data_IF_683344879627
#
_entry.id   IF_683344879627
#
_cell.length_a   1.000
_cell.length_b   1.000
_cell.length_c   1.000
_cell.angle_alpha   90.00
_cell.angle_beta   90.00
_cell.angle_gamma   90.00
#
_symmetry.space_group_name_H-M   'P 1'
#
loop_
_entity.id
_entity.type
_entity.pdbx_description
1 polymer ?
#
# COMPACT_ATOMS: atom_id res chain seq x y z
N UNK A 1 -22.13 79.19 -50.79
CA UNK A 1 -21.77 78.05 -50.79
C UNK A 1 -20.77 77.52 -49.55
N UNK A 2 -21.27 76.59 -48.73
CA UNK A 2 -20.39 76.11 -47.66
C UNK A 2 -19.04 75.63 -48.69
N UNK A 3 -17.71 76.01 -48.32
CA UNK A 3 -16.64 74.74 -48.85
C UNK A 3 -17.22 73.67 -48.59
N UNK A 4 -17.12 72.41 -49.03
CA UNK A 4 -17.31 71.50 -49.66
C UNK A 4 -16.57 70.89 -48.34
N UNK A 5 -15.29 71.47 -47.64
CA UNK A 5 -14.63 70.93 -46.90
C UNK A 5 -15.03 71.42 -44.95
N UNK A 6 -15.78 72.47 -45.74
CA UNK A 6 -16.56 72.64 -44.19
C UNK A 6 -17.51 71.58 -43.95
N UNK A 7 -18.59 70.80 -44.90
CA UNK A 7 -19.41 70.17 -44.66
C UNK A 7 -18.90 68.78 -44.07
N UNK A 8 -18.04 68.47 -44.69
CA UNK A 8 -17.28 66.83 -44.69
C UNK A 8 -16.85 67.46 -43.17
N UNK A 9 -16.04 68.33 -42.59
CA UNK A 9 -15.75 68.70 -41.12
C UNK A 9 -16.79 68.21 -39.98
N UNK A 10 -17.50 68.80 -40.31
CA UNK A 10 -19.07 69.04 -39.79
C UNK A 10 -19.80 67.73 -39.62
N UNK A 11 -19.45 67.14 -40.48
CA UNK A 11 -20.17 65.20 -41.10
C UNK A 11 -19.24 64.73 -40.03
N UNK A 12 -17.72 65.04 -40.42
CA UNK A 12 -16.72 63.76 -39.26
C UNK A 12 -16.78 64.31 -38.00
N UNK A 13 -16.85 65.62 -37.31
CA UNK A 13 -17.85 65.51 -36.03
C UNK A 13 -18.74 65.05 -35.63
N UNK A 14 -19.70 65.32 -36.06
CA UNK A 14 -20.74 64.52 -35.72
C UNK A 14 -20.44 63.14 -35.52
N UNK A 15 -19.97 62.29 -36.85
CA UNK A 15 -19.93 60.59 -36.23
C UNK A 15 -19.25 60.59 -35.10
N UNK A 16 -17.87 61.08 -35.16
CA UNK A 16 -17.19 61.14 -33.81
C UNK A 16 -18.19 61.31 -33.08
N UNK A 17 -18.57 62.24 -32.24
CA UNK A 17 -19.34 62.15 -31.19
C UNK A 17 -20.24 61.31 -31.00
N UNK A 18 -21.01 61.13 -32.27
CA UNK A 18 -21.76 59.96 -32.20
C UNK A 18 -21.17 58.56 -31.64
N UNK A 19 -20.23 58.07 -32.86
CA UNK A 19 -19.07 57.27 -32.10
C UNK A 19 -18.88 56.86 -30.56
N UNK A 20 -18.19 58.27 -30.11
CA UNK A 20 -17.68 58.06 -28.57
C UNK A 20 -18.70 57.99 -27.90
N UNK A 21 -20.20 58.21 -28.08
CA UNK A 21 -21.73 58.65 -27.14
C UNK A 21 -21.39 56.93 -27.04
N UNK A 22 -21.65 56.30 -28.28
CA UNK A 22 -21.94 54.56 -28.56
C UNK A 22 -20.92 54.10 -27.74
N UNK A 23 -19.91 54.56 -27.42
CA UNK A 23 -18.40 53.72 -26.96
C UNK A 23 -18.55 54.07 -25.49
N UNK A 24 -19.01 55.04 -25.22
CA UNK A 24 -19.80 55.48 -23.79
C UNK A 24 -21.14 54.88 -23.56
N UNK A 25 -21.59 54.74 -24.07
CA UNK A 25 -22.49 53.90 -23.69
C UNK A 25 -22.73 52.23 -23.85
N UNK A 26 -21.90 51.82 -24.60
CA UNK A 26 -21.08 50.37 -24.65
C UNK A 26 -20.47 50.03 -23.73
N UNK A 27 -19.61 50.92 -22.79
CA UNK A 27 -19.01 50.40 -21.92
C UNK A 27 -18.72 50.97 -20.35
N UNK A 28 -20.12 52.18 -20.10
CA UNK A 28 -20.47 52.64 -19.12
C UNK A 28 -22.16 52.27 -18.64
N UNK A 29 -22.29 51.95 -19.48
CA UNK A 29 -24.02 51.54 -19.06
C UNK A 29 -24.59 50.02 -19.16
N UNK A 30 -23.96 49.02 -19.93
CA UNK A 30 -23.80 48.02 -20.28
C UNK A 30 -23.31 46.89 -19.09
N UNK A 31 -24.60 46.49 -18.77
CA UNK A 31 -23.93 45.48 -17.49
C UNK A 31 -23.60 43.96 -18.02
N UNK A 32 -22.17 43.50 -17.64
CA UNK A 32 -21.42 42.28 -18.12
C UNK A 32 -21.07 41.59 -16.85
N UNK A 33 -20.95 39.90 -16.98
CA UNK A 33 -20.63 39.49 -15.95
C UNK A 33 -19.73 38.04 -16.98
N UNK A 34 -19.15 37.46 -16.57
CA UNK A 34 -18.70 36.54 -17.13
C UNK A 34 -17.56 35.30 -16.17
N UNK A 35 -17.70 34.20 -15.94
CA UNK A 35 -16.83 33.68 -14.94
C UNK A 35 -15.46 32.95 -15.78
N UNK A 36 -14.43 33.02 -14.68
CA UNK A 36 -12.73 32.83 -15.15
C UNK A 36 -12.56 31.82 -14.45
N UNK A 37 -13.12 31.08 -13.19
CA UNK A 37 -12.60 29.90 -12.38
C UNK A 37 -13.84 29.34 -12.37
N UNK A 38 -14.11 28.37 -12.31
CA UNK A 38 -13.03 26.93 -12.74
C UNK A 38 -12.64 27.09 -13.95
N UNK A 39 -11.34 26.76 -14.54
CA UNK A 39 -10.87 26.78 -15.82
C UNK A 39 -11.83 25.30 -16.69
N UNK A 40 -11.92 25.28 -18.33
CA UNK A 40 -12.53 24.22 -18.78
C UNK A 40 -11.74 23.02 -18.21
N UNK A 41 -12.22 21.59 -18.08
CA UNK A 41 -11.88 21.05 -17.79
C UNK A 41 -10.67 20.59 -16.46
N UNK A 42 -11.38 21.98 -15.22
CA UNK A 42 -10.85 21.82 -14.21
C UNK A 42 -11.14 20.46 -13.21
N UNK A 43 -10.02 20.25 -12.01
CA UNK A 43 -10.64 18.98 -11.45
C UNK A 43 -10.26 19.32 -10.30
N UNK A 44 -11.78 19.78 -9.31
CA UNK A 44 -11.34 20.19 -7.89
C UNK A 44 -11.27 18.77 -7.02
N UNK A 45 -11.22 18.72 -5.87
CA UNK A 45 -11.50 17.99 -4.88
C UNK A 45 -12.34 18.07 -3.56
N UNK A 46 -13.52 17.71 -3.54
CA UNK A 46 -14.20 17.21 -1.91
C UNK A 46 -13.48 17.89 -0.79
N UNK A 47 -13.56 18.14 0.03
CA UNK A 47 -13.44 18.75 1.38
C UNK A 47 -11.64 19.65 0.92
N UNK A 48 -11.88 20.17 0.19
CA UNK A 48 -10.87 21.20 -0.47
C UNK A 48 -11.63 22.67 -0.25
N UNK A 49 -10.98 23.74 -0.73
CA UNK A 49 -10.82 25.10 -1.08
C UNK A 49 -10.40 25.34 -2.19
N UNK A 50 -11.34 25.74 -2.74
CA UNK A 50 -11.60 26.67 -4.37
C UNK A 50 -11.90 27.83 -4.13
N UNK A 51 -11.36 28.70 -5.60
CA UNK A 51 -11.76 30.05 -5.73
C UNK A 51 -12.33 30.23 -7.05
N UNK A 52 -13.68 30.59 -6.66
CA UNK A 52 -14.39 30.78 -7.53
C UNK A 52 -14.26 32.33 -8.32
N UNK A 53 -13.65 32.58 -9.23
CA UNK A 53 -13.50 34.05 -9.93
C UNK A 53 -14.25 34.19 -10.81
N UNK A 54 -14.55 35.70 -11.11
CA UNK A 54 -15.31 36.24 -12.42
C UNK A 54 -15.11 37.56 -12.47
N UNK A 55 -15.80 38.30 -13.67
CA UNK A 55 -15.22 39.64 -14.28
C UNK A 55 -16.62 40.25 -14.42
N UNK A 56 -16.87 41.60 -13.73
CA UNK A 56 -18.16 42.02 -13.84
C UNK A 56 -18.04 43.79 -14.28
N UNK A 57 -18.75 44.33 -15.04
CA UNK A 57 -18.96 45.39 -15.68
C UNK A 57 -20.56 46.48 -14.62
N UNK A 58 -20.56 47.11 -14.03
CA UNK A 58 -21.75 48.04 -13.88
C UNK A 58 -22.89 47.16 -13.20
N UNK A 59 -22.22 45.90 -12.22
CA UNK A 59 -22.66 45.37 -11.35
C UNK A 59 -22.30 45.78 -9.85
N UNK A 60 -23.62 45.49 -9.20
CA UNK A 60 -23.20 46.02 -7.72
C UNK A 60 -23.29 44.49 -6.87
N UNK A 61 -24.16 43.24 -6.70
CA UNK A 61 -24.18 42.20 -5.97
C UNK A 61 -24.13 41.38 -7.27
N UNK A 62 -23.79 40.05 -6.79
CA UNK A 62 -24.09 38.88 -7.57
C UNK A 62 -24.44 37.71 -6.76
N UNK A 63 -25.00 36.77 -6.73
CA UNK A 63 -25.57 35.90 -6.55
C UNK A 63 -24.59 34.51 -7.56
N UNK A 64 -23.98 33.44 -6.60
CA UNK A 64 -23.26 32.04 -7.09
C UNK A 64 -23.91 30.69 -6.65
N UNK A 65 -24.04 29.98 -7.66
CA UNK A 65 -25.06 28.53 -7.83
C UNK A 65 -24.05 27.51 -8.18
N UNK A 66 -23.94 26.36 -7.82
CA UNK A 66 -23.29 25.20 -8.35
C UNK A 66 -24.95 24.51 -9.22
N UNK A 67 -24.66 23.96 -10.51
CA UNK A 67 -24.98 23.15 -11.07
C UNK A 67 -24.79 22.04 -11.57
N UNK A 68 -25.76 21.04 -11.38
CA UNK A 68 -25.41 19.85 -11.40
C UNK A 68 -25.86 18.94 -12.51
N UNK A 69 -25.42 18.55 -13.70
CA UNK A 69 -26.10 18.02 -14.95
C UNK A 69 -26.39 19.28 -15.88
N UNK A 70 -26.41 18.07 -17.07
CA UNK A 70 -26.82 18.92 -18.44
C UNK A 70 -27.80 19.82 -18.17
N UNK A 71 -29.19 19.74 -18.04
CA UNK A 71 -30.42 19.95 -17.74
C UNK A 71 -30.87 20.84 -16.42
N UNK A 72 -29.89 21.36 -16.21
CA UNK A 72 -29.68 22.62 -15.10
C UNK A 72 -30.96 22.24 -13.72
N UNK A 73 -31.71 21.23 -13.80
CA UNK A 73 -32.67 20.44 -12.71
C UNK A 73 -32.01 20.49 -11.64
N UNK A 74 -30.60 20.11 -10.88
CA UNK A 74 -30.30 20.49 -10.02
C UNK A 74 -29.24 21.78 -9.39
N UNK A 75 -30.34 22.55 -8.84
CA UNK A 75 -29.23 23.71 -8.29
C UNK A 75 -29.08 24.27 -6.82
N UNK A 76 -28.05 24.26 -6.37
CA UNK A 76 -27.66 24.67 -5.27
C UNK A 76 -26.83 25.94 -4.98
N UNK A 77 -27.62 26.99 -3.86
CA UNK A 77 -26.77 28.56 -3.48
C UNK A 77 -25.04 28.01 -3.20
N UNK A 78 -24.41 28.27 -3.43
CA UNK A 78 -23.14 28.56 -2.98
C UNK A 78 -22.97 30.05 -1.75
N UNK A 79 -23.29 31.12 -2.68
CA UNK A 79 -23.19 32.72 -2.01
C UNK A 79 -24.40 33.43 -2.58
N UNK A 80 -24.89 34.40 -1.43
CA UNK A 80 -25.86 34.84 -1.98
C UNK A 80 -25.34 36.63 -2.00
N UNK A 81 -25.93 37.66 -2.48
CA UNK A 81 -25.62 38.74 -2.09
C UNK A 81 -24.07 39.13 -1.94
N UNK A 82 -22.96 38.78 -2.82
CA UNK A 82 -21.84 38.94 -2.63
C UNK A 82 -21.52 40.30 -3.65
N UNK A 83 -20.47 40.64 -3.01
CA UNK A 83 -19.92 42.16 -4.08
C UNK A 83 -19.48 42.59 -5.26
N UNK A 84 -20.09 42.62 -6.28
CA UNK A 84 -19.56 42.17 -7.44
C UNK A 84 -18.00 42.82 -7.73
N UNK A 85 -17.73 43.82 -7.22
CA UNK A 85 -16.47 44.32 -7.12
C UNK A 85 -15.42 43.15 -6.60
N UNK A 86 -15.76 42.22 -5.58
CA UNK A 86 -14.74 41.10 -5.12
C UNK A 86 -14.34 40.57 -6.08
N UNK A 87 -14.78 40.31 -7.13
CA UNK A 87 -14.35 39.28 -8.30
C UNK A 87 -13.86 37.85 -8.22
N UNK A 88 -13.73 37.38 -6.42
CA UNK A 88 -13.71 35.89 -6.49
C UNK A 88 -14.80 35.91 -5.03
N UNK A 89 -14.53 34.19 -5.08
CA UNK A 89 -15.25 33.92 -3.35
C UNK A 89 -14.17 32.82 -3.14
N UNK A 90 -13.91 32.39 -2.31
CA UNK A 90 -13.51 31.22 -1.73
C UNK A 90 -14.73 30.14 -1.50
N UNK A 91 -14.74 29.15 -1.78
CA UNK A 91 -15.58 27.86 -1.59
C UNK A 91 -14.99 26.19 -1.26
N UNK A 92 -15.57 26.12 -0.12
CA UNK A 92 -15.42 25.08 0.56
C UNK A 92 -16.24 24.19 0.02
N UNK A 93 -15.68 22.79 -0.83
CA UNK A 93 -16.37 22.42 -0.80
C UNK A 93 -16.66 21.00 -0.12
N UNK A 94 -18.52 20.50 0.10
CA UNK A 94 -18.21 19.78 1.37
C UNK A 94 -17.74 18.46 1.13
N UNK A 95 -17.38 17.89 1.95
CA UNK A 95 -16.72 16.58 1.67
C UNK A 95 -17.60 15.39 1.16
N UNK A 96 -18.75 15.66 1.67
CA UNK A 96 -19.65 14.69 0.73
C UNK A 96 -20.45 15.13 -0.78
N UNK A 97 -19.82 15.54 -1.12
CA UNK A 97 -19.81 16.17 -2.97
C UNK A 97 -19.65 14.74 -3.46
N UNK A 98 -21.39 14.51 -4.56
CA UNK A 98 -21.15 13.71 -5.24
C UNK A 98 -19.64 13.61 -6.27
N UNK A 99 -18.74 12.62 -6.32
CA UNK A 99 -17.95 12.94 -7.68
C UNK A 99 -18.58 12.49 -9.21
N UNK A 100 -18.52 13.61 -9.77
CA UNK A 100 -18.90 13.65 -11.13
C UNK A 100 -18.33 14.57 -12.15
N UNK A 101 -18.48 14.42 -13.49
CA UNK A 101 -17.92 15.63 -14.09
C UNK A 101 -18.93 16.49 -15.31
N UNK A 102 -20.27 16.51 -14.34
CA UNK A 102 -21.06 17.69 -15.11
C UNK A 102 -21.16 18.46 -14.02
N UNK A 103 -20.41 19.37 -13.34
CA UNK A 103 -20.57 20.46 -12.54
C UNK A 103 -20.71 21.79 -13.61
N UNK A 104 -21.17 22.80 -13.47
CA UNK A 104 -21.00 24.19 -13.63
C UNK A 104 -21.06 25.38 -12.66
N UNK A 105 -20.86 26.52 -12.51
CA UNK A 105 -20.81 27.93 -11.85
C UNK A 105 -21.94 28.33 -12.43
N UNK A 106 -22.76 29.34 -11.88
CA UNK A 106 -23.32 30.04 -12.22
C UNK A 106 -23.06 31.32 -11.59
N UNK A 107 -22.95 32.55 -12.45
CA UNK A 107 -22.29 33.75 -11.36
C UNK A 107 -23.56 34.62 -12.03
N UNK A 108 -24.78 35.26 -11.68
CA UNK A 108 -25.69 36.35 -12.16
C UNK A 108 -26.16 37.57 -11.08
N UNK A 109 -26.13 38.41 -11.69
CA UNK A 109 -27.17 39.69 -10.82
C UNK A 109 -27.68 39.74 -10.09
N UNK A 110 -27.84 39.61 -8.63
CA UNK A 110 -28.73 39.91 -7.38
C UNK A 110 -29.05 41.36 -6.98
N UNK A 111 -30.58 41.11 -6.46
CA UNK A 111 -31.37 39.62 -6.41
C UNK A 111 -32.05 39.50 -8.35
N UNK A 112 -32.03 38.27 -7.95
CA UNK A 112 -32.55 37.47 -9.64
C UNK A 112 -34.08 37.78 -9.87
N UNK A 113 -33.89 38.71 -11.15
CA UNK A 113 -35.04 38.95 -11.75
C UNK A 113 -35.05 38.50 -13.27
N UNK A 114 -35.99 38.35 -14.09
CA UNK A 114 -36.30 38.80 -15.39
C UNK A 114 -35.37 39.99 -16.25
N UNK A 115 -34.65 39.55 -16.91
CA UNK A 115 -33.60 40.19 -17.89
C UNK A 115 -32.18 40.26 -17.28
N UNK A 116 -31.62 40.17 -15.73
CA UNK A 116 -30.86 39.67 -15.29
C UNK A 116 -29.92 39.69 -16.25
N UNK A 117 -28.27 39.72 -15.72
CA UNK A 117 -27.21 38.99 -16.35
C UNK A 117 -26.78 37.58 -15.61
N UNK A 118 -26.59 37.05 -15.95
CA UNK A 118 -26.26 35.57 -16.13
C UNK A 118 -24.76 35.00 -17.03
N UNK A 119 -23.71 34.46 -15.95
CA UNK A 119 -22.60 33.47 -16.66
C UNK A 119 -22.67 32.49 -16.41
N UNK A 120 -21.60 31.43 -17.33
CA UNK A 120 -21.86 30.19 -16.39
C UNK A 120 -20.45 30.11 -16.99
N UNK A 121 -19.27 28.70 -16.03
CA UNK A 121 -18.59 28.43 -16.00
C UNK A 121 -18.58 27.29 -17.58
N UNK A 122 -17.82 26.68 -18.01
CA UNK A 122 -17.42 25.84 -18.51
C UNK A 122 -17.74 24.83 -17.52
N UNK A 123 -18.30 23.49 -17.76
CA UNK A 123 -18.05 21.86 -17.10
C UNK A 123 -17.06 21.48 -16.53
N UNK A 124 -17.11 21.43 -15.06
CA UNK A 124 -16.14 21.04 -14.31
C UNK A 124 -16.07 19.52 -13.60
N UNK A 125 -15.04 18.91 -12.89
CA UNK A 125 -15.22 18.07 -12.31
C UNK A 125 -14.55 17.80 -11.21
N UNK A 126 -16.04 17.44 -10.18
CA UNK A 126 -15.33 17.26 -8.63
C UNK A 126 -15.16 15.80 -8.54
N UNK A 127 -13.71 15.59 -7.90
CA UNK A 127 -13.46 14.65 -7.22
C UNK A 127 -14.22 13.97 -5.56
N UNK A 128 -14.56 13.41 -5.75
CA UNK A 128 -14.79 12.62 -4.27
C UNK A 128 -13.89 12.94 -3.17
N UNK A 129 -14.36 13.10 -1.59
CA UNK A 129 -13.07 13.33 -0.54
C UNK A 129 -11.84 12.56 -0.50
N UNK A 130 -10.85 13.65 -0.76
CA UNK A 130 -9.93 12.51 -0.72
C UNK A 130 -9.43 12.15 1.07
N UNK A 131 -10.73 11.11 1.34
CA UNK A 131 -10.20 9.53 2.70
C UNK A 131 -9.13 9.58 2.33
N UNK A 132 -7.92 9.85 2.34
CA UNK A 132 -6.96 9.13 1.83
C UNK A 132 -6.39 8.43 3.97
N UNK A 133 -7.64 7.72 4.19
CA UNK A 133 -7.55 6.62 5.48
C UNK A 133 -6.65 5.60 4.43
N UNK A 134 -6.15 4.74 5.74
CA UNK A 134 -5.77 2.77 5.44
C UNK A 134 -7.00 2.18 5.63
N UNK A 135 -8.38 2.90 5.63
CA UNK A 135 -9.71 2.22 5.99
C UNK A 135 -9.99 2.04 4.61
N UNK A 136 -10.10 3.35 3.91
CA UNK A 136 -10.49 3.46 2.20
C UNK A 136 -9.55 2.82 1.38
N UNK A 137 -8.21 2.52 1.57
CA UNK A 137 -7.76 1.53 0.90
C UNK A 137 -8.06 -0.06 1.18
N UNK A 138 -8.21 -0.16 2.14
CA UNK A 138 -8.49 -1.49 2.87
C UNK A 138 -10.24 -1.70 1.62
N UNK A 139 -11.08 -0.67 1.66
CA UNK A 139 -12.40 -1.12 1.08
C UNK A 139 -11.84 -0.99 -0.97
N UNK A 140 -11.12 -0.02 -0.96
CA UNK A 140 -10.63 0.09 -2.77
C UNK A 140 -9.59 -1.88 -2.78
N UNK A 141 -8.86 -1.91 -2.15
CA UNK A 141 -8.62 -3.28 -2.31
C UNK A 141 -9.19 -4.76 -1.67
N UNK A 142 -10.17 -4.80 -0.91
CA UNK A 142 -10.66 -5.86 -0.62
C UNK A 142 -10.19 -6.44 1.12
N UNK A 143 -9.02 -5.50 1.12
CA UNK A 143 -8.26 -6.05 2.27
C UNK A 143 -7.43 -4.71 3.48
N UNK A 144 -7.94 -5.62 4.76
CA UNK A 144 -7.20 -4.98 5.56
C UNK A 144 -5.68 -3.71 5.58
N UNK A 145 -5.71 -2.79 5.71
CA UNK A 145 -4.10 -1.99 5.60
C UNK A 145 -4.43 -1.25 7.17
N UNK A 146 -3.65 -1.16 7.79
CA UNK A 146 -3.67 -0.74 8.98
C UNK A 146 -2.35 0.67 8.78
N UNK A 147 -2.34 2.09 9.77
CA UNK A 147 -1.49 3.08 9.86
C UNK A 147 0.11 2.85 10.38
N UNK A 148 0.86 3.51 10.02
CA UNK A 148 2.17 2.83 10.55
C UNK A 148 1.88 2.97 12.15
N UNK A 149 1.04 3.99 12.72
CA UNK A 149 0.87 4.34 14.36
C UNK A 149 -0.26 3.39 15.16
N UNK A 150 -0.44 1.89 14.20
CA UNK A 150 -1.28 1.39 14.83
C UNK A 150 -0.12 0.94 16.17
N UNK A 151 -1.03 0.94 17.60
CA UNK A 151 -0.68 0.24 18.53
C UNK A 151 -0.31 -1.07 18.53
N UNK A 152 1.07 -1.36 18.92
CA UNK A 152 1.54 -2.97 19.20
C UNK A 152 1.51 -3.71 17.70
N UNK A 153 2.19 -2.78 16.51
CA UNK A 153 2.08 -3.48 15.29
C UNK A 153 3.33 -3.79 15.09
N UNK A 154 3.48 -5.13 14.46
CA UNK A 154 5.14 -5.91 14.28
C UNK A 154 5.04 -6.10 13.12
N UNK A 155 6.30 -4.76 12.31
CA UNK A 155 6.56 -5.15 10.79
C UNK A 155 7.39 -6.61 10.45
N UNK A 156 6.62 -7.10 9.43
CA UNK A 156 7.84 -8.36 9.30
C UNK A 156 7.78 -8.01 7.60
N UNK A 157 9.11 -8.41 7.04
CA UNK A 157 9.37 -8.59 5.93
C UNK A 157 10.16 -10.43 5.90
N UNK A 158 10.64 -10.33 4.50
CA UNK A 158 11.73 -12.01 4.04
C UNK A 158 12.79 -11.17 3.55
N UNK A 159 13.84 -11.88 3.64
CA UNK A 159 14.93 -11.45 3.45
C UNK A 159 15.31 -11.69 1.40
N UNK A 160 15.52 -10.39 1.09
CA UNK A 160 15.74 -10.81 -0.54
C UNK A 160 17.30 -11.89 -0.96
N UNK A 161 18.21 -11.88 0.16
CA UNK A 161 19.76 -12.73 0.12
C UNK A 161 18.59 -14.31 0.49
N UNK A 162 19.40 -15.02 0.21
CA UNK A 162 19.27 -16.56 0.86
C UNK A 162 20.71 -16.96 1.69
N UNK A 163 20.53 -18.11 2.30
CA UNK A 163 21.37 -18.20 3.77
C UNK A 163 21.44 -20.04 4.02
N UNK A 164 22.60 -20.42 4.12
CA UNK A 164 22.69 -21.98 4.59
C UNK A 164 22.16 -21.83 5.89
N UNK A 165 22.19 -22.74 6.82
CA UNK A 165 22.27 -23.24 8.09
C UNK A 165 22.77 -22.73 9.20
N UNK A 166 24.01 -22.49 8.63
CA UNK A 166 25.10 -21.74 9.21
C UNK A 166 24.37 -19.76 9.16
N UNK A 167 23.92 -19.38 10.29
CA UNK A 167 23.61 -18.31 10.98
C UNK A 167 24.53 -17.77 11.68
N UNK A 168 25.36 -18.19 12.21
CA UNK A 168 26.74 -17.68 12.96
C UNK A 168 25.52 -17.70 14.45
N UNK A 169 24.80 -18.94 14.66
CA UNK A 169 23.81 -18.83 15.70
C UNK A 169 22.73 -17.25 15.88
N UNK A 170 21.90 -17.53 16.92
CA UNK A 170 20.83 -16.71 16.55
C UNK A 170 20.98 -15.23 16.38
N UNK A 171 22.19 -14.88 16.85
CA UNK A 171 22.67 -13.38 17.03
C UNK A 171 23.09 -13.05 15.81
N UNK A 172 23.62 -14.17 14.81
CA UNK A 172 23.94 -13.86 13.66
C UNK A 172 22.82 -13.91 12.61
N UNK A 173 21.65 -14.27 12.86
CA UNK A 173 20.57 -14.65 11.76
C UNK A 173 19.95 -13.14 12.26
N UNK A 174 19.97 -12.77 13.31
CA UNK A 174 19.24 -11.31 13.39
C UNK A 174 20.13 -10.11 13.14
N UNK A 175 21.57 -10.38 12.65
CA UNK A 175 22.50 -9.10 12.44
C UNK A 175 22.09 -9.55 10.94
N UNK A 176 21.89 -10.47 10.25
CA UNK A 176 21.32 -10.83 8.69
C UNK A 176 20.01 -9.80 8.50
N UNK A 177 18.93 -10.10 9.40
CA UNK A 177 17.82 -9.43 9.25
C UNK A 177 18.09 -7.69 9.65
N UNK A 178 18.48 -7.52 10.75
CA UNK A 178 19.08 -5.93 10.79
C UNK A 178 19.44 -5.18 9.73
N UNK A 179 20.57 -5.73 9.05
CA UNK A 179 21.11 -5.55 7.74
C UNK A 179 20.22 -5.30 6.47
N UNK A 180 19.42 -6.27 6.16
CA UNK A 180 18.75 -6.42 4.94
C UNK A 180 17.59 -5.57 5.25
N UNK A 181 17.17 -5.19 6.82
CA UNK A 181 16.23 -4.05 7.09
C UNK A 181 17.26 -3.27 7.12
N UNK A 182 18.14 -2.33 7.07
CA UNK A 182 18.92 -1.03 7.25
C UNK A 182 18.93 -0.83 5.68
N UNK A 183 19.41 -1.99 5.07
CA UNK A 183 19.98 -1.68 3.38
C UNK A 183 17.55 -1.48 2.61
N UNK A 184 16.63 -1.88 2.98
CA UNK A 184 15.44 -1.18 2.91
C UNK A 184 15.37 0.15 3.14
N UNK A 185 16.11 0.68 4.11
CA UNK A 185 15.83 2.14 4.65
C UNK A 185 14.31 1.71 5.97
N UNK A 186 14.44 0.40 6.37
CA UNK A 186 13.83 0.33 7.48
C UNK A 186 14.23 0.63 9.16
N UNK A 187 13.45 2.03 10.02
CA UNK A 187 13.72 1.77 11.08
C UNK A 187 13.71 0.49 11.70
N UNK A 188 13.96 0.99 13.23
CA UNK A 188 14.03 0.33 14.30
C UNK A 188 14.79 -1.02 14.41
N UNK A 189 14.37 -2.26 15.38
CA UNK A 189 15.41 -3.18 15.78
C UNK A 189 14.77 -4.43 15.25
N UNK A 190 15.23 -5.22 14.20
CA UNK A 190 15.27 -6.28 13.74
C UNK A 190 15.52 -7.74 14.13
N UNK A 191 14.98 -8.60 14.23
CA UNK A 191 15.72 -9.98 14.10
C UNK A 191 14.62 -11.15 13.56
N UNK A 192 15.48 -11.98 13.56
CA UNK A 192 14.80 -13.13 12.86
C UNK A 192 13.82 -14.06 13.11
N UNK A 193 12.70 -14.13 12.78
CA UNK A 193 11.27 -15.21 13.55
C UNK A 193 12.26 -16.51 13.27
N UNK A 194 13.39 -17.19 14.27
CA UNK A 194 13.82 -18.36 14.33
C UNK A 194 14.00 -18.37 16.04
N UNK A 195 14.08 -19.65 16.74
CA UNK A 195 14.36 -20.33 17.83
C UNK A 195 15.27 -21.68 17.67
N UNK A 196 16.20 -21.74 18.82
CA UNK A 196 16.77 -22.62 18.68
C UNK A 196 16.53 -23.53 19.71
N UNK A 197 17.40 -25.24 20.01
CA UNK A 197 17.08 -25.79 20.92
C UNK A 197 16.97 -25.52 22.80
N UNK A 198 16.84 -24.18 22.85
CA UNK A 198 17.36 -23.06 24.08
C UNK A 198 16.70 -22.39 24.26
N UNK A 199 15.96 -21.44 22.84
CA UNK A 199 14.77 -20.04 22.93
C UNK A 199 14.02 -19.90 22.05
N UNK A 200 12.74 -20.47 22.16
CA UNK A 200 11.73 -20.53 21.36
C UNK A 200 11.39 -19.29 20.62
N UNK A 201 11.06 -18.97 19.27
CA UNK A 201 10.42 -17.88 18.42
C UNK A 201 9.79 -17.05 19.32
N UNK A 202 8.74 -17.56 19.53
CA UNK A 202 7.73 -16.34 20.60
C UNK A 202 8.02 -15.84 21.86
N UNK A 203 8.96 -17.13 22.56
CA UNK A 203 9.19 -16.20 23.79
C UNK A 203 10.63 -15.08 23.72
N UNK A 204 11.13 -15.63 22.55
CA UNK A 204 12.55 -14.05 22.35
C UNK A 204 11.99 -13.05 21.83
N UNK A 205 10.73 -13.10 21.24
CA UNK A 205 10.42 -12.25 20.13
C UNK A 205 9.74 -11.01 20.39
N UNK A 206 8.54 -11.56 22.02
CA UNK A 206 7.42 -11.08 21.84
C UNK A 206 6.61 -10.43 20.97
N UNK A 207 6.13 -11.57 20.81
CA UNK A 207 5.45 -11.21 19.25
C UNK A 207 4.02 -11.10 19.62
N UNK A 208 3.37 -10.53 20.56
CA UNK A 208 1.98 -9.76 20.58
C UNK A 208 1.80 -8.55 19.87
N UNK A 209 0.43 -8.29 19.48
CA UNK A 209 -0.09 -7.74 18.57
C UNK A 209 -0.13 -7.91 17.15
N UNK A 210 -0.20 -6.80 16.08
CA UNK A 210 -0.64 -7.26 14.92
C UNK A 210 0.21 -7.64 13.84
N UNK A 211 0.41 -8.28 13.13
CA UNK A 211 1.78 -8.44 11.95
C UNK A 211 1.18 -8.33 10.55
N UNK A 212 2.37 -6.78 10.14
CA UNK A 212 1.76 -6.21 9.37
C UNK A 212 2.52 -6.22 8.13
N UNK A 213 2.70 -6.14 6.94
CA UNK A 213 4.14 -6.26 5.85
C UNK A 213 4.98 -4.86 6.75
N UNK A 214 6.41 -5.12 6.37
CA UNK A 214 7.24 -3.54 6.80
C UNK A 214 7.11 -2.93 5.71
N UNK A 215 7.08 -3.31 4.52
CA UNK A 215 6.84 -2.48 3.10
C UNK A 215 5.57 -1.57 3.29
N UNK A 216 5.35 -0.08 2.96
CA UNK A 216 4.52 0.33 2.69
C UNK A 216 4.01 0.35 1.29
N UNK A 217 2.56 0.08 1.26
CA UNK A 217 1.86 -0.19 0.64
C UNK A 217 1.25 1.22 0.08
N UNK A 218 1.17 2.40 0.63
CA UNK A 218 0.99 3.29 0.50
C UNK A 218 0.80 4.61 1.74
N UNK A 219 1.63 5.67 1.19
CA UNK A 219 1.89 6.67 2.14
C UNK A 219 0.48 7.97 1.90
N UNK A 220 -0.29 8.25 3.28
CA UNK A 220 -1.25 9.48 2.94
C UNK A 220 -0.74 10.44 3.17
N UNK A 221 -1.04 11.59 2.64
CA UNK A 221 -1.14 12.89 2.52
C UNK A 221 -0.43 13.75 3.61
N UNK A 222 -0.71 13.17 4.63
CA UNK A 222 -0.13 13.41 6.12
C UNK A 222 1.30 12.72 6.28
N UNK A 223 1.71 12.13 5.35
CA UNK A 223 3.04 10.97 5.41
C UNK A 223 2.80 9.66 5.80
N UNK A 224 1.83 9.58 6.77
CA UNK A 224 1.34 8.42 7.39
C UNK A 224 1.55 7.17 6.53
N UNK A 225 2.34 5.81 6.64
CA UNK A 225 2.33 5.26 5.62
C UNK A 225 1.01 4.23 6.15
N UNK A 226 0.46 3.32 5.00
CA UNK A 226 -0.38 2.31 5.06
C UNK A 226 0.35 0.74 4.88
N UNK A 227 0.21 0.18 5.83
CA UNK A 227 0.76 -1.39 5.74
C UNK A 227 -0.30 -2.33 5.46
N UNK A 228 0.14 -3.56 5.05
CA UNK A 228 -0.98 -4.43 4.87
C UNK A 228 -0.99 -5.28 5.97
N UNK A 229 -2.37 -5.92 6.59
CA UNK A 229 -2.11 -6.37 7.47
C UNK A 229 -1.71 -8.16 7.34
N UNK A 230 -1.04 -8.61 7.91
CA UNK A 230 -0.99 -10.11 7.52
C UNK A 230 -1.23 -10.72 8.73
N UNK A 231 -2.42 -10.46 9.92
CA UNK A 231 -3.17 -11.03 10.82
C UNK A 231 -3.10 -9.96 12.05
N UNK A 232 -4.32 -10.34 12.66
CA UNK A 232 -4.49 -9.33 14.03
C UNK A 232 -3.21 -9.84 15.22
N UNK A 233 -3.11 -11.28 15.17
CA UNK A 233 -2.03 -12.13 16.21
C UNK A 233 -0.79 -12.88 15.62
N UNK A 234 -0.15 -13.31 16.34
CA UNK A 234 0.64 -14.17 15.40
C UNK A 234 0.39 -15.59 15.09
N UNK A 235 -0.97 -16.14 15.63
CA UNK A 235 -1.50 -17.16 15.23
C UNK A 235 -2.13 -17.15 13.84
N UNK A 236 -3.38 -15.65 13.68
CA UNK A 236 -3.30 -15.54 12.21
C UNK A 236 -2.32 -14.96 11.01
N UNK A 237 -1.18 -14.98 11.60
CA UNK A 237 -0.04 -14.29 10.92
C UNK A 237 0.46 -15.52 10.52
N UNK A 238 0.76 -16.86 11.54
CA UNK A 238 1.41 -18.18 11.02
C UNK A 238 0.60 -18.94 10.11
N UNK A 239 -1.08 -19.26 10.52
CA UNK A 239 -1.60 -19.94 9.87
C UNK A 239 -1.56 -19.43 8.33
N UNK A 240 -0.89 -18.22 7.88
CA UNK A 240 -0.96 -18.41 6.51
C UNK A 240 0.61 -18.71 5.73
N UNK A 241 1.33 -19.18 6.81
CA UNK A 241 2.12 -20.32 6.67
C UNK A 241 1.75 -21.75 6.21
N UNK A 242 0.56 -21.83 6.74
CA UNK A 242 0.18 -23.45 6.68
C UNK A 242 -1.07 -23.41 6.13
N UNK A 243 -1.68 -22.38 4.91
CA UNK A 243 -2.80 -22.75 4.27
C UNK A 243 -2.54 -22.37 2.76
N UNK A 244 -3.66 -22.66 1.93
CA UNK A 244 -3.66 -22.84 0.81
C UNK A 244 -3.23 -21.69 -0.15
N UNK A 245 -2.08 -21.66 -1.06
CA UNK A 245 -1.79 -20.53 -1.92
C UNK A 245 -2.92 -19.76 -2.51
N UNK A 246 -3.88 -20.41 -2.94
CA UNK A 246 -5.53 -19.75 -3.88
C UNK A 246 -5.66 -18.78 -2.44
N UNK A 247 -6.03 -19.57 -1.28
CA UNK A 247 -6.08 -18.78 -0.10
C UNK A 247 -5.86 -17.57 0.38
N UNK A 248 -4.30 -17.70 0.09
CA UNK A 248 -3.57 -16.58 0.04
C UNK A 248 -3.02 -15.35 -0.68
N UNK A 249 -3.63 -16.12 -1.71
CA UNK A 249 -3.65 -15.39 -3.38
C UNK A 249 -4.55 -13.94 -3.21
N UNK A 250 -4.06 -12.46 -3.06
CA UNK A 250 -4.81 -11.58 -2.80
C UNK A 250 -4.95 -10.70 -1.26
N UNK A 251 -4.72 -11.93 -0.68
CA UNK A 251 -4.64 -11.27 0.81
C UNK A 251 -2.92 -10.84 1.26
N UNK A 252 -1.94 -11.46 0.32
CA UNK A 252 -0.60 -11.18 0.65
C UNK A 252 -0.23 -10.71 -0.73
N UNK A 253 0.23 -9.67 -0.58
CA UNK A 253 1.62 -9.26 -2.05
C UNK A 253 2.24 -10.71 -2.87
N UNK A 254 2.56 -10.59 -3.68
CA UNK A 254 2.90 -11.58 -4.48
C UNK A 254 4.56 -12.22 -4.52
N UNK A 255 5.19 -10.94 -3.91
CA UNK A 255 6.27 -11.49 -3.97
C UNK A 255 7.00 -11.83 -2.20
N UNK A 256 5.96 -11.29 -1.60
CA UNK A 256 5.87 -11.98 0.11
C UNK A 256 5.77 -13.32 -0.17
N UNK A 257 4.28 -13.81 -1.01
CA UNK A 257 4.02 -15.14 -0.70
C UNK A 257 5.08 -15.99 -1.61
N UNK A 258 5.74 -15.74 -2.39
CA UNK A 258 6.41 -16.14 -2.97
C UNK A 258 7.83 -16.69 -2.27
N UNK A 259 8.28 -15.42 -1.40
CA UNK A 259 9.40 -15.10 -0.78
C UNK A 259 9.24 -16.00 0.60
N UNK A 260 7.88 -16.26 0.64
CA UNK A 260 7.49 -17.02 2.31
C UNK A 260 7.43 -18.73 1.76
N UNK A 261 7.68 -19.07 0.22
CA UNK A 261 7.92 -20.78 -0.11
C UNK A 261 9.28 -21.42 0.62
N UNK A 262 10.42 -20.13 0.52
CA UNK A 262 11.56 -20.62 1.10
C UNK A 262 12.73 -19.92 2.14
N UNK A 263 11.92 -19.94 2.92
CA UNK A 263 12.04 -19.35 4.31
C UNK A 263 12.65 -20.76 5.57
N UNK A 264 14.29 -20.35 6.12
CA UNK A 264 13.78 -21.09 7.55
C UNK A 264 13.12 -20.75 8.09
N UNK A 265 12.71 -21.81 9.37
CA UNK A 265 11.69 -21.65 10.20
C UNK A 265 12.16 -22.52 11.58
N UNK A 266 11.92 -21.86 12.32
CA UNK A 266 12.68 -22.04 14.11
C UNK A 266 11.83 -23.00 14.98
N UNK A 267 12.79 -23.28 15.94
CA UNK A 267 11.57 -23.94 17.02
C UNK A 267 10.49 -22.68 17.64
N UNK A 268 9.22 -22.83 17.39
CA UNK A 268 8.31 -21.46 17.57
C UNK A 268 8.04 -21.41 18.79
N UNK A 269 8.09 -22.68 19.30
CA UNK A 269 7.02 -22.81 20.78
C UNK A 269 7.44 -24.11 21.54
N UNK A 270 7.11 -24.40 22.72
CA UNK A 270 7.28 -25.21 23.87
C UNK A 270 6.25 -26.73 23.56
N UNK A 271 5.75 -26.80 22.27
CA UNK A 271 4.97 -27.88 21.72
C UNK A 271 5.75 -28.43 20.79
N UNK A 272 6.57 -27.32 19.84
CA UNK A 272 7.79 -27.82 18.89
C UNK A 272 8.47 -28.93 19.16
N UNK A 273 8.29 -29.91 18.66
CA UNK A 273 8.86 -31.45 19.03
C UNK A 273 10.34 -31.14 18.49
N UNK A 274 11.31 -32.04 19.05
CA UNK A 274 12.42 -32.52 18.48
C UNK A 274 12.45 -33.73 17.67
N UNK A 275 11.65 -33.63 16.51
CA UNK A 275 11.24 -35.41 15.73
C UNK A 275 12.21 -35.32 14.42
N UNK A 276 12.18 -36.23 13.98
CA UNK A 276 12.94 -36.51 12.79
C UNK A 276 11.91 -36.50 11.70
N UNK A 277 12.92 -35.49 10.84
CA UNK A 277 12.07 -34.93 9.53
C UNK A 277 13.25 -35.58 8.08
N UNK A 278 11.89 -35.76 7.16
CA UNK A 278 12.99 -36.41 5.85
C UNK A 278 12.94 -34.93 5.60
N UNK A 279 14.47 -35.35 4.66
CA UNK A 279 14.73 -34.22 3.92
C UNK A 279 14.53 -34.11 2.86
N UNK A 280 13.84 -33.71 2.13
CA UNK A 280 12.81 -33.35 0.76
C UNK A 280 13.87 -33.68 -0.99
N UNK A 281 14.89 -33.35 -0.25
CA UNK A 281 15.76 -33.49 -1.60
C UNK A 281 16.07 -34.95 -2.05
N UNK A 282 16.03 -35.76 -0.77
CA UNK A 282 16.33 -36.88 -1.30
C UNK A 282 15.20 -38.35 -1.38
N UNK A 283 13.99 -37.79 -1.46
CA UNK A 283 12.91 -38.41 -1.39
C UNK A 283 12.60 -38.49 -3.27
N UNK A 284 13.02 -37.60 -3.91
CA UNK A 284 13.02 -38.15 -5.51
C UNK A 284 13.41 -38.91 -6.51
N UNK A 285 14.52 -38.75 -6.36
CA UNK A 285 15.71 -39.26 -7.07
C UNK A 285 17.00 -40.16 -7.47
N UNK A 286 17.00 -40.10 -5.94
CA UNK A 286 18.41 -41.22 -5.91
C UNK A 286 18.31 -42.41 -4.73
N UNK A 287 18.93 -43.43 -5.42
CA UNK A 287 18.86 -44.32 -3.75
C UNK A 287 20.23 -43.74 -3.12
N UNK A 288 20.00 -42.83 -2.43
CA UNK A 288 21.07 -42.62 -1.14
C UNK A 288 20.49 -43.71 -0.19
N UNK A 289 21.56 -43.92 0.95
CA UNK A 289 21.31 -44.49 2.07
C UNK A 289 20.15 -43.77 3.04
N UNK A 290 19.43 -44.49 3.58
CA UNK A 290 18.18 -44.28 4.23
C UNK A 290 18.92 -43.39 5.59
N UNK A 291 20.06 -43.31 5.84
CA UNK A 291 20.43 -42.55 7.21
C UNK A 291 20.89 -41.34 6.67
N UNK A 292 20.83 -41.14 5.11
CA UNK A 292 21.20 -39.37 4.54
C UNK A 292 19.80 -38.91 4.44
N UNK A 293 18.66 -39.94 4.48
CA UNK A 293 17.37 -39.55 4.12
C UNK A 293 16.33 -38.53 5.39
N UNK A 294 17.21 -38.71 6.53
CA UNK A 294 16.72 -38.28 7.79
C UNK A 294 17.66 -37.33 8.13
N UNK A 295 17.06 -36.50 9.67
CA UNK A 295 17.80 -35.48 10.10
C UNK A 295 16.76 -35.62 11.57
N UNK A 296 17.34 -35.68 12.63
CA UNK A 296 16.86 -35.14 14.31
C UNK A 296 16.84 -33.61 14.27
N UNK A 297 16.04 -33.10 13.67
CA UNK A 297 15.93 -31.68 13.36
C UNK A 297 15.16 -30.56 14.68
N UNK A 298 15.54 -29.75 14.99
CA UNK A 298 14.34 -28.71 15.22
C UNK A 298 14.92 -27.48 14.44
N UNK A 299 15.95 -27.27 13.68
CA UNK A 299 16.79 -25.88 12.40
C UNK A 299 17.88 -26.05 11.95
N UNK A 300 18.62 -26.84 12.62
CA UNK A 300 20.10 -27.21 12.38
C UNK A 300 20.87 -26.59 13.35
N UNK A 301 20.75 -27.29 14.45
CA UNK A 301 21.41 -27.87 16.04
C UNK A 301 21.98 -26.66 16.87
N UNK A 302 21.44 -25.45 17.14
CA UNK A 302 21.78 -23.91 16.92
C UNK A 302 22.31 -23.21 15.80
N UNK A 303 22.10 -23.13 14.79
CA UNK A 303 22.37 -22.49 13.20
C UNK A 303 23.87 -22.32 12.98
N UNK A 304 24.69 -23.40 13.29
CA UNK A 304 25.86 -23.50 13.61
C UNK A 304 26.50 -23.97 12.28
N UNK A 305 25.76 -24.88 11.43
CA UNK A 305 26.18 -26.24 10.35
C UNK A 305 25.31 -25.49 8.72
N UNK A 306 26.12 -25.47 8.31
CA UNK A 306 26.02 -25.62 7.13
C UNK A 306 26.32 -26.86 5.84
N UNK A 307 26.48 -27.59 6.99
CA UNK A 307 26.93 -28.55 5.80
C UNK A 307 25.45 -30.03 5.92
N UNK A 308 25.56 -30.58 4.75
CA UNK A 308 24.74 -31.98 4.47
C UNK A 308 24.41 -32.90 5.06
N UNK A 309 25.85 -33.01 5.92
CA UNK A 309 25.78 -34.49 6.30
C UNK A 309 27.16 -33.96 7.53
N UNK A 310 26.83 -34.77 8.96
CA UNK A 310 27.90 -34.70 9.91
C UNK A 310 28.81 -35.10 9.80
N UNK A 311 29.98 -34.87 10.25
CA UNK A 311 31.35 -34.91 10.18
C UNK A 311 31.79 -35.91 9.93
N UNK A 312 32.38 -37.47 9.48
CA UNK A 312 32.83 -38.42 9.83
C UNK A 312 31.61 -39.37 9.50
N UNK A 313 30.76 -39.28 8.52
CA UNK A 313 30.06 -39.57 7.77
C UNK A 313 30.19 -40.17 6.07
N UNK A 314 30.74 -41.40 5.56
CA UNK A 314 30.36 -42.51 6.15
C UNK A 314 31.49 -42.88 6.97
N UNK A 315 31.28 -43.62 8.40
CA UNK A 315 31.94 -44.24 9.22
C UNK A 315 33.33 -44.94 8.66
N UNK A 316 34.64 -44.76 9.12
CA UNK A 316 35.84 -45.34 8.12
C UNK A 316 35.53 -47.17 8.47
N UNK A 317 36.39 -47.86 7.87
CA UNK A 317 35.61 -49.31 8.15
C UNK A 317 36.60 -50.11 9.45
N UNK A 318 35.74 -50.11 9.89
CA UNK A 318 36.26 -50.55 11.45
C UNK A 318 36.24 -49.61 12.54
N UNK A 319 35.51 -48.19 12.25
CA UNK A 319 35.38 -47.16 12.82
C UNK A 319 34.20 -47.38 14.28
N UNK A 320 34.01 -47.18 15.11
CA UNK A 320 32.69 -46.67 16.12
C UNK A 320 32.49 -45.91 16.01
N UNK A 321 31.61 -45.10 14.56
CA UNK A 321 31.17 -43.75 15.17
C UNK A 321 29.94 -43.52 15.72
N UNK A 322 29.64 -42.98 16.91
CA UNK A 322 27.85 -42.64 17.43
C UNK A 322 27.45 -41.76 16.52
N UNK A 323 26.12 -41.93 15.81
CA UNK A 323 25.53 -40.80 15.84
C UNK A 323 24.48 -40.76 16.26
N UNK A 324 24.03 -39.64 16.02
CA UNK A 324 22.32 -39.63 16.78
C UNK A 324 21.64 -40.59 16.43
N UNK A 325 20.51 -41.38 16.97
CA UNK A 325 19.13 -42.22 16.51
C UNK A 325 18.27 -41.54 16.42
N UNK A 326 17.68 -41.47 14.83
CA UNK A 326 16.28 -41.41 14.33
C UNK A 326 15.38 -42.60 14.28
N UNK A 327 14.06 -42.30 14.31
CA UNK A 327 13.55 -43.42 13.47
C UNK A 327 12.63 -42.72 12.25
N UNK A 328 12.44 -43.78 11.66
CA UNK A 328 11.55 -43.28 10.31
C UNK A 328 9.57 -43.35 10.62
N UNK A 329 9.00 -42.50 9.69
CA UNK A 329 7.61 -42.24 10.33
C UNK A 329 7.10 -43.87 10.36
N UNK A 330 7.48 -45.15 9.92
CA UNK A 330 7.54 -46.75 10.28
C UNK A 330 7.93 -47.24 11.16
N UNK A 331 8.76 -46.29 12.23
CA UNK A 331 9.23 -46.85 13.18
C UNK A 331 10.43 -47.43 12.65
N UNK A 332 11.42 -47.30 12.20
CA UNK A 332 12.56 -48.03 11.73
C UNK A 332 13.97 -47.20 12.21
N UNK A 333 14.93 -47.92 13.05
CA UNK A 333 15.75 -47.04 13.77
C UNK A 333 16.88 -47.21 12.21
N UNK A 334 17.04 -45.45 12.65
CA UNK A 334 18.75 -45.00 11.43
C UNK A 334 19.60 -44.31 12.33
N UNK A 335 20.79 -44.51 11.47
CA UNK A 335 21.13 -43.02 12.35
C UNK A 335 21.47 -41.54 11.64
N UNK A 336 20.77 -40.90 12.05
CA UNK A 336 20.53 -39.22 11.91
C UNK A 336 22.05 -38.31 11.10
N UNK A 337 22.65 -39.11 10.25
CA UNK A 337 23.99 -38.36 10.09
C UNK A 337 23.49 -36.81 8.66
N UNK A 338 22.00 -37.47 8.03
CA UNK A 338 21.56 -35.97 7.63
C UNK A 338 21.75 -34.64 8.34
N UNK A 339 22.04 -33.44 8.27
CA UNK A 339 21.84 -32.15 8.83
C UNK A 339 20.37 -31.44 8.27
N UNK A 340 19.86 -31.04 8.91
CA UNK A 340 18.33 -30.46 8.36
C UNK A 340 18.17 -29.70 8.99
N UNK A 341 17.26 -28.15 8.72
CA UNK A 341 16.27 -27.44 9.69
C UNK A 341 14.75 -27.47 8.84
N UNK A 342 14.29 -27.05 9.77
CA UNK A 342 12.66 -26.83 9.60
C UNK A 342 12.18 -25.65 8.69
N UNK A 343 12.07 -26.08 7.63
CA UNK A 343 11.86 -24.63 6.38
C UNK A 343 10.51 -24.77 5.87
N UNK A 344 9.78 -23.55 5.36
CA UNK A 344 8.96 -23.45 4.75
C UNK A 344 8.86 -24.06 3.26
N UNK A 345 7.89 -24.76 2.78
CA UNK A 345 7.78 -24.66 1.06
C UNK A 345 6.30 -25.14 0.76
N UNK A 346 6.32 -25.63 -0.28
CA UNK A 346 4.59 -26.11 -1.11
C UNK A 346 4.63 -27.90 -0.86
N UNK A 347 3.31 -28.16 -0.90
CA UNK A 347 3.26 -28.92 -0.57
C UNK A 347 1.63 -29.71 -1.14
N UNK A 348 1.77 -30.42 -1.97
CA UNK A 348 0.39 -30.85 -2.93
C UNK A 348 -0.92 -31.62 -1.86
N UNK A 349 -1.95 -31.00 -1.56
CA UNK A 349 -2.97 -31.94 -1.04
C UNK A 349 -3.82 -31.87 -1.65
N UNK A 350 -4.71 -32.58 -2.42
CA UNK A 350 -5.92 -33.24 -3.29
C UNK A 350 -5.64 -32.48 -4.78
N UNK A 351 -4.71 -32.25 -5.19
CA UNK A 351 -4.49 -31.37 -6.23
C UNK A 351 -4.03 -30.11 -6.32
N UNK A 352 -4.57 -29.27 -5.14
CA UNK A 352 -4.45 -28.24 -4.51
C UNK A 352 -2.55 -27.54 -3.76
N UNK A 353 -2.13 -26.72 -4.28
CA UNK A 353 -0.92 -26.14 -3.47
C UNK A 353 -1.01 -25.31 -2.21
N UNK A 354 -0.60 -25.95 -0.84
CA UNK A 354 -0.31 -25.55 0.18
C UNK A 354 0.92 -25.48 0.55
N UNK A 355 0.81 -24.42 1.66
CA UNK A 355 2.12 -23.93 2.52
C UNK A 355 2.30 -24.43 3.76
N UNK A 356 3.71 -25.17 3.75
CA UNK A 356 3.51 -25.79 5.13
C UNK A 356 5.15 -25.62 5.45
N UNK A 357 4.70 -25.34 7.21
CA UNK A 357 6.05 -24.62 8.04
C UNK A 357 6.67 -26.29 8.26
N UNK A 358 6.58 -27.26 8.12
CA UNK A 358 6.67 -28.71 8.66
C UNK A 358 7.74 -29.58 7.47
N UNK A 359 8.69 -28.56 6.58
CA UNK A 359 9.58 -29.19 5.58
C UNK A 359 10.80 -29.23 6.33
N UNK A 360 11.36 -30.86 6.16
CA UNK A 360 13.16 -31.00 5.80
C UNK A 360 13.99 -30.48 4.91
N UNK A 361 14.29 -29.77 5.17
CA UNK A 361 15.68 -29.25 3.79
C UNK A 361 17.04 -29.13 5.00
N UNK A 362 18.06 -29.79 3.79
CA UNK A 362 19.31 -29.81 4.04
C UNK A 362 19.99 -28.65 4.61
N UNK A 363 20.91 -28.44 5.48
CA UNK A 363 21.56 -26.84 5.95
C UNK A 363 22.45 -26.82 5.01
N UNK A 364 22.86 -27.24 4.16
CA UNK A 364 23.89 -26.69 2.77
C UNK A 364 22.63 -26.39 1.77
N UNK A 365 21.17 -26.15 1.50
CA UNK A 365 20.83 -25.28 0.82
C UNK A 365 20.64 -23.83 1.56
N UNK A 366 20.32 -23.40 0.71
CA UNK A 366 19.95 -21.81 1.11
C UNK A 366 18.89 -21.37 1.18
N UNK A 367 18.00 -20.54 2.10
CA UNK A 367 16.86 -20.38 2.41
C UNK A 367 16.84 -18.88 2.81
N UNK A 368 15.56 -18.13 2.42
CA UNK A 368 15.31 -16.82 2.96
C UNK A 368 15.24 -16.90 4.65
N UNK A 369 15.41 -15.75 5.42
CA UNK A 369 14.76 -15.36 6.55
C UNK A 369 13.73 -14.51 7.00
N UNK A 370 12.46 -14.93 7.59
CA UNK A 370 11.52 -13.73 7.89
C UNK A 370 12.44 -13.19 9.04
N UNK A 371 11.82 -11.49 8.65
CA UNK A 371 12.58 -10.47 10.64
C UNK A 371 11.19 -9.88 10.63
N UNK A 372 11.53 -9.79 11.96
CA UNK A 372 10.29 -9.41 12.42
C UNK A 372 11.00 -7.96 13.18
N UNK A 373 9.98 -7.33 13.59
CA UNK A 373 10.82 -5.49 14.28
C UNK A 373 10.08 -5.39 15.40
N UNK A 374 11.07 -5.24 16.59
CA UNK A 374 11.19 -6.01 18.17
C UNK A 374 10.57 -4.45 18.68
#
# INVERSE_FOLDING_TARGET
>A
MLSQNRKILIWSVIIAALFASFLIYRFAVQKRVEVVSPAPEALWQASKTYKITWKSTNLSRVGIVLIKGVQARDVRWLAQNVSARRLNYDWDIFAWEEPRDDYRIAVFEYPWKEGNKIAYSEFFTILGPQFASCDNLSIASEWPFVPSDFPDARKVFVTSRTYTGNLERLEGADRRCQQEAEEKGFEGNWKALLGDDASFALSRLNLQGAFVMAEPAARLPEGKACHRLLGSDFNEFFAKLSDSLESNRGKIDETFLKDMQDVWLGKIDSESKRECTVISAFSRTEPRDLALKYSFTTTCQNWTAGTEVVPGYPSQPGGAAEFAACFTPTGVRTDAVGLAGLSSGVVKVEGEDFLTVSLGKSCAREQKLICVQQ
#
